data_IF_936479511189
#
_entry.id   IF_936479511189
#
_cell.length_a   1.000
_cell.length_b   1.000
_cell.length_c   1.000
_cell.angle_alpha   90.00
_cell.angle_beta   90.00
_cell.angle_gamma   90.00
#
_symmetry.space_group_name_H-M   'P 1'
#
loop_
_entity.id
_entity.type
_entity.pdbx_description
1 polymer ?
#
# COMPACT_ATOMS: atom_id res chain seq x y z
N UNK A 1 -0.11 10.28 -13.24
CA UNK A 1 0.00 9.61 -15.51
C UNK A 1 -1.14 8.60 -14.69
N UNK A 2 -2.09 8.55 -15.24
CA UNK A 2 -3.25 7.26 -15.36
C UNK A 2 -2.77 6.04 -15.88
N UNK A 3 -3.10 4.87 -15.51
CA UNK A 3 -3.10 3.43 -16.76
C UNK A 3 -3.02 3.55 -17.87
N UNK A 4 -4.01 3.95 -18.15
CA UNK A 4 -4.24 4.24 -20.07
C UNK A 4 -3.32 4.91 -20.70
N UNK A 5 -2.82 6.48 -20.09
CA UNK A 5 -1.12 6.83 -20.38
C UNK A 5 0.03 6.34 -20.32
N UNK A 6 0.25 5.42 -18.77
CA UNK A 6 1.24 4.61 -18.94
C UNK A 6 1.22 3.37 -20.46
N UNK A 7 0.15 3.36 -20.79
CA UNK A 7 0.50 1.87 -21.75
C UNK A 7 0.96 2.25 -22.75
N UNK A 8 1.07 3.63 -23.22
CA UNK A 8 2.03 4.75 -23.93
C UNK A 8 3.36 4.34 -24.29
N UNK A 9 3.63 4.49 -23.21
CA UNK A 9 5.54 3.90 -22.52
C UNK A 9 5.95 3.14 -22.74
N UNK A 10 6.94 3.05 -23.41
CA UNK A 10 7.72 1.37 -23.71
C UNK A 10 8.33 1.20 -22.30
N UNK A 11 8.80 -0.17 -22.39
CA UNK A 11 9.19 -0.58 -21.35
C UNK A 11 10.60 -1.84 -22.02
N UNK A 12 11.24 -1.85 -21.65
CA UNK A 12 12.79 -2.57 -22.04
C UNK A 12 12.73 -3.41 -20.98
N UNK A 13 12.36 -5.03 -21.61
CA UNK A 13 13.16 -6.19 -21.25
C UNK A 13 14.59 -6.37 -21.11
N UNK A 14 14.76 -6.21 -19.59
CA UNK A 14 16.73 -6.56 -19.53
C UNK A 14 16.35 -7.60 -19.21
N UNK A 15 15.55 -8.49 -18.63
CA UNK A 15 15.63 -9.96 -18.30
C UNK A 15 14.38 -10.60 -18.48
N UNK A 16 14.43 -11.07 -19.41
CA UNK A 16 12.81 -12.09 -19.54
C UNK A 16 13.13 -13.39 -18.51
N UNK A 17 12.15 -13.17 -17.87
CA UNK A 17 12.17 -14.79 -17.24
C UNK A 17 10.74 -15.52 -17.58
N UNK A 18 10.42 -16.43 -16.81
CA UNK A 18 9.03 -17.54 -17.15
C UNK A 18 7.73 -17.45 -16.03
N UNK A 19 7.11 -17.19 -16.45
CA UNK A 19 5.77 -17.39 -15.63
C UNK A 19 5.73 -18.72 -15.28
N UNK A 20 6.02 -19.10 -13.87
CA UNK A 20 5.62 -20.75 -13.44
C UNK A 20 4.10 -21.60 -13.89
N UNK A 21 4.05 -22.45 -14.27
CA UNK A 21 2.89 -23.07 -14.30
C UNK A 21 1.73 -22.82 -12.95
N UNK A 22 0.71 -22.94 -13.45
CA UNK A 22 -0.22 -22.37 -12.41
C UNK A 22 0.17 -21.09 -11.53
N UNK A 23 1.25 -20.40 -11.58
CA UNK A 23 1.26 -19.26 -11.02
C UNK A 23 0.01 -18.19 -10.80
N UNK A 24 -0.16 -17.79 -9.95
CA UNK A 24 -1.88 -16.79 -9.51
C UNK A 24 -1.09 -15.36 -9.37
N UNK A 25 0.11 -15.31 -8.97
CA UNK A 25 0.80 -14.38 -8.06
C UNK A 25 2.15 -13.68 -9.22
N UNK A 26 2.31 -12.34 -9.44
CA UNK A 26 3.59 -11.79 -9.43
C UNK A 26 3.72 -10.94 -8.02
N UNK A 27 4.94 -10.57 -7.25
CA UNK A 27 5.38 -10.02 -6.55
C UNK A 27 5.93 -8.83 -7.38
N UNK A 28 5.45 -7.28 -7.61
CA UNK A 28 6.15 -6.71 -8.18
C UNK A 28 6.73 -5.25 -7.48
N UNK A 29 7.78 -4.74 -8.13
CA UNK A 29 8.47 -3.87 -6.98
C UNK A 29 8.87 -2.79 -8.18
N UNK A 30 8.39 -1.69 -8.12
CA UNK A 30 9.00 -0.69 -8.78
C UNK A 30 9.86 0.11 -8.05
N UNK A 31 10.98 0.45 -8.54
CA UNK A 31 12.32 1.00 -8.27
C UNK A 31 13.19 2.21 -8.87
N UNK A 32 13.47 2.94 -8.53
CA UNK A 32 14.24 4.39 -8.99
C UNK A 32 16.03 4.58 -8.03
N UNK A 33 17.07 4.13 -8.80
CA UNK A 33 17.86 4.68 -8.18
C UNK A 33 18.08 3.70 -6.58
N UNK A 34 17.88 2.90 -5.97
CA UNK A 34 17.82 2.58 -4.67
C UNK A 34 18.21 0.98 -4.48
N UNK A 35 19.53 0.95 -5.57
CA UNK A 35 20.11 -0.60 -5.88
C UNK A 35 20.47 -1.31 -4.54
N UNK A 36 20.52 -1.00 -3.58
CA UNK A 36 21.27 -1.14 -1.90
C UNK A 36 20.17 -2.05 -1.59
N UNK A 37 18.76 -0.85 -1.37
CA UNK A 37 17.22 -1.26 -0.79
C UNK A 37 16.59 -2.34 -1.69
N UNK A 38 16.85 -2.07 -2.75
CA UNK A 38 16.26 -2.98 -4.05
C UNK A 38 16.82 -4.77 -3.71
N UNK A 39 18.18 -4.75 -3.04
CA UNK A 39 18.79 -5.89 -2.73
C UNK A 39 18.23 -6.68 -1.78
N UNK A 40 17.81 -6.19 -0.86
CA UNK A 40 17.25 -6.50 0.72
C UNK A 40 15.72 -6.89 0.12
N UNK A 41 15.24 -6.44 -0.35
CA UNK A 41 13.60 -6.05 -0.86
C UNK A 41 13.31 -7.49 -1.74
N UNK A 42 14.38 -7.77 -3.08
CA UNK A 42 14.30 -9.05 -3.51
C UNK A 42 14.77 -10.14 -2.76
N UNK A 43 15.81 -10.12 -2.11
CA UNK A 43 15.95 -11.33 -1.07
C UNK A 43 14.83 -11.89 -0.49
N UNK A 44 14.04 -11.31 0.13
CA UNK A 44 12.83 -11.32 1.01
C UNK A 44 12.03 -11.69 -0.06
N UNK A 45 11.80 -11.83 -1.34
CA UNK A 45 11.01 -12.43 -2.08
C UNK A 45 11.53 -13.58 -2.71
N UNK A 46 12.59 -13.74 -2.80
CA UNK A 46 14.03 -15.14 -3.20
C UNK A 46 13.21 -16.06 -2.31
N UNK A 47 13.52 -15.74 -1.01
CA UNK A 47 13.96 -16.39 0.32
C UNK A 47 12.21 -16.99 0.73
N UNK A 48 11.42 -16.71 -0.53
CA UNK A 48 9.70 -17.43 0.22
C UNK A 48 9.67 -18.98 0.51
N UNK A 49 9.23 -19.31 1.40
CA UNK A 49 8.83 -20.44 2.21
C UNK A 49 7.67 -21.10 1.29
N UNK A 50 7.73 -21.51 0.21
CA UNK A 50 6.48 -21.96 -0.35
C UNK A 50 6.48 -23.18 -1.39
N UNK A 51 5.30 -23.85 -1.70
CA UNK A 51 5.27 -24.36 -2.79
C UNK A 51 4.54 -24.38 -3.86
N UNK A 52 3.69 -22.80 -4.02
CA UNK A 52 2.93 -22.44 -4.70
C UNK A 52 3.89 -21.76 -5.95
N UNK A 53 3.82 -21.91 -7.10
CA UNK A 53 4.40 -20.94 -8.15
C UNK A 53 3.94 -19.39 -8.00
N UNK A 54 5.36 -19.10 -8.06
CA UNK A 54 5.02 -17.17 -8.61
C UNK A 54 6.09 -16.72 -9.39
N UNK A 55 5.88 -15.32 -9.53
CA UNK A 55 7.04 -14.71 -10.58
C UNK A 55 7.04 -13.72 -9.71
N UNK A 56 8.52 -12.94 -9.95
CA UNK A 56 9.14 -11.37 -9.38
C UNK A 56 9.23 -10.69 -10.69
N UNK A 57 8.94 -9.20 -10.33
CA UNK A 57 9.12 -8.74 -11.19
C UNK A 57 9.93 -7.35 -10.64
N UNK A 58 10.52 -6.64 -10.88
CA UNK A 58 11.15 -5.70 -11.24
C UNK A 58 11.24 -4.73 -12.34
N UNK A 59 10.50 -3.16 -11.53
CA UNK A 59 10.20 -2.39 -12.79
C UNK A 59 11.21 -0.54 -12.49
N UNK A 60 12.05 -0.57 -13.40
CA UNK A 60 12.67 0.31 -12.72
C UNK A 60 12.28 1.67 -13.76
N UNK A 61 12.34 2.71 -13.22
CA UNK A 61 11.52 4.33 -13.40
C UNK A 61 13.05 4.96 -14.16
N UNK A 62 14.26 4.25 -14.00
CA UNK A 62 15.67 4.99 -14.50
C UNK A 62 15.93 4.65 -15.76
N UNK A 63 15.79 5.25 -16.53
CA UNK A 63 16.13 4.87 -18.14
C UNK A 63 17.73 4.73 -18.35
N UNK A 64 18.56 4.94 -17.96
CA UNK A 64 19.92 4.74 -17.70
C UNK A 64 20.15 3.48 -18.21
N UNK A 65 21.18 3.04 -18.88
CA UNK A 65 21.50 2.18 -18.67
C UNK A 65 22.80 1.38 -18.09
N UNK A 66 22.91 -0.06 -17.81
CA UNK A 66 24.20 0.56 -16.86
C UNK A 66 24.18 0.70 -15.66
N UNK A 67 23.31 1.21 -15.04
CA UNK A 67 22.66 1.58 -13.89
C UNK A 67 23.03 0.70 -12.75
N UNK A 68 23.46 1.50 -11.62
CA UNK A 68 23.56 0.29 -10.36
C UNK A 68 22.37 -0.92 -10.09
N UNK A 69 21.39 -0.24 -10.41
CA UNK A 69 20.24 -1.82 -10.20
C UNK A 69 19.83 -2.65 -11.42
N UNK A 70 20.39 -2.29 -12.01
CA UNK A 70 21.10 -3.33 -13.61
C UNK A 70 22.44 -4.21 -13.50
N UNK A 71 23.08 -3.68 -12.53
CA UNK A 71 24.46 -3.99 -11.88
C UNK A 71 24.02 -5.18 -11.11
N UNK A 72 23.02 -4.86 -10.31
CA UNK A 72 22.74 -5.74 -9.18
C UNK A 72 21.22 -6.55 -9.73
N UNK A 73 20.88 -6.57 -10.82
CA UNK A 73 19.83 -7.96 -11.36
C UNK A 73 20.69 -8.78 -12.00
N UNK A 74 22.05 -8.36 -12.70
CA UNK A 74 22.80 -9.38 -13.41
C UNK A 74 23.33 -10.96 -12.23
N UNK A 75 23.60 -10.16 -10.95
CA UNK A 75 23.87 -11.04 -10.12
C UNK A 75 22.81 -12.22 -10.16
N UNK A 76 21.21 -12.21 -10.61
CA UNK A 76 20.21 -13.00 -10.16
C UNK A 76 19.61 -13.13 -11.72
N UNK A 77 20.67 -13.16 -12.37
CA UNK A 77 20.52 -13.64 -13.94
C UNK A 77 19.86 -15.25 -13.98
N UNK A 78 20.16 -15.96 -13.19
CA UNK A 78 19.89 -17.49 -13.17
C UNK A 78 18.34 -17.74 -12.67
N UNK A 79 18.25 -17.00 -12.02
CA UNK A 79 16.79 -16.85 -11.66
C UNK A 79 15.73 -16.91 -12.76
N UNK A 80 14.82 -18.24 -12.82
CA UNK A 80 13.97 -18.44 -14.04
C UNK A 80 12.31 -17.99 -13.90
N UNK A 81 12.05 -17.04 -12.22
CA UNK A 81 10.82 -16.66 -12.71
C UNK A 81 10.99 -14.94 -12.45
N UNK A 82 11.92 -14.53 -12.23
CA UNK A 82 12.07 -13.42 -12.07
C UNK A 82 12.34 -12.53 -13.91
N UNK A 83 11.51 -11.39 -13.76
CA UNK A 83 11.77 -10.11 -14.74
C UNK A 83 12.13 -8.98 -14.14
N UNK A 84 12.95 -8.42 -15.22
CA UNK A 84 13.36 -7.22 -14.86
C UNK A 84 13.13 -6.39 -16.14
N UNK A 85 12.42 -5.45 -16.26
CA UNK A 85 11.80 -3.72 -17.08
C UNK A 85 12.70 -3.06 -16.38
N UNK A 86 12.62 -2.15 -17.63
CA UNK A 86 13.28 -0.98 -17.56
C UNK A 86 12.23 -0.04 -18.50
N UNK A 87 11.91 1.20 -17.89
CA UNK A 87 11.02 2.34 -18.42
C UNK A 87 12.12 3.22 -19.32
N UNK A 88 11.49 3.31 -20.51
CA UNK A 88 12.23 4.04 -20.86
C UNK A 88 12.69 5.64 -21.22
N UNK A 89 11.98 6.32 -20.14
CA UNK A 89 12.09 7.47 -19.48
C UNK A 89 11.59 7.65 -18.38
N UNK A 90 11.53 8.59 -17.40
CA UNK A 90 11.30 8.45 -16.10
C UNK A 90 9.30 9.12 -16.39
N UNK A 91 8.79 8.03 -15.46
CA UNK A 91 7.07 8.62 -15.78
C UNK A 91 6.76 8.41 -14.20
N UNK A 92 7.50 9.27 -13.27
CA UNK A 92 7.37 9.57 -12.24
C UNK A 92 6.76 8.32 -11.36
N UNK A 93 6.45 8.46 -9.66
CA UNK A 93 6.15 7.28 -8.79
C UNK A 93 4.85 6.66 -9.32
N UNK A 94 3.91 7.27 -9.59
CA UNK A 94 2.19 6.98 -9.61
C UNK A 94 2.25 6.31 -11.73
N UNK A 95 3.18 6.58 -12.14
CA UNK A 95 3.76 6.12 -13.47
C UNK A 95 3.89 4.64 -13.38
N UNK A 96 5.27 4.42 -12.44
CA UNK A 96 5.84 2.96 -11.96
C UNK A 96 5.24 2.54 -11.63
N UNK A 97 4.32 2.92 -10.69
CA UNK A 97 3.12 1.79 -10.00
C UNK A 97 2.18 1.16 -10.87
N UNK A 98 1.71 2.33 -11.97
CA UNK A 98 0.77 1.86 -12.88
C UNK A 98 1.51 0.58 -13.83
N UNK A 99 2.88 0.60 -14.43
CA UNK A 99 3.48 -0.29 -14.85
C UNK A 99 3.58 -1.33 -14.12
N UNK A 100 3.65 -1.55 -13.20
CA UNK A 100 3.74 -3.13 -12.48
C UNK A 100 2.45 -3.96 -13.14
N UNK A 101 1.34 -3.43 -12.53
CA UNK A 101 -0.05 -3.81 -13.41
C UNK A 101 -0.36 -3.64 -14.91
N UNK A 102 0.70 -3.28 -16.05
CA UNK A 102 0.47 -3.62 -17.27
C UNK A 102 1.71 -4.41 -17.38
N UNK A 103 3.13 -4.53 -16.77
CA UNK A 103 3.54 -6.19 -17.34
C UNK A 103 3.62 -6.66 -16.62
N UNK A 104 3.22 -6.98 -15.50
CA UNK A 104 2.78 -8.08 -15.11
C UNK A 104 1.50 -9.02 -15.84
N UNK A 105 1.89 -10.39 -15.48
CA UNK A 105 1.52 -11.37 -16.41
C UNK A 105 0.16 -12.66 -15.73
N UNK A 106 -0.11 -13.01 -14.43
CA UNK A 106 -0.35 -13.12 -13.42
C UNK A 106 -2.00 -12.78 -13.18
N UNK A 107 -2.83 -13.48 -12.34
CA UNK A 107 -4.29 -12.46 -12.04
C UNK A 107 -4.02 -11.79 -10.77
N UNK A 108 -2.88 -12.07 -10.15
CA UNK A 108 -2.85 -10.70 -9.11
C UNK A 108 -1.44 -10.64 -9.04
N UNK A 109 -1.33 -9.24 -8.80
CA UNK A 109 -0.11 -8.83 -8.74
C UNK A 109 0.04 -8.33 -7.13
N UNK A 110 0.98 -8.56 -6.57
CA UNK A 110 1.72 -7.87 -5.03
C UNK A 110 2.60 -6.57 -5.48
N UNK A 111 1.93 -5.73 -4.98
CA UNK A 111 2.81 -4.08 -4.90
C UNK A 111 4.11 -4.36 -3.79
N UNK A 112 5.07 -4.16 -3.97
CA UNK A 112 6.17 -4.18 -2.72
C UNK A 112 7.20 -3.27 -3.42
N UNK A 113 7.34 -2.28 -2.27
CA UNK A 113 8.18 -1.17 -2.14
C UNK A 113 9.44 -1.41 -2.26
N UNK A 114 10.77 -0.76 -2.90
CA UNK A 114 12.08 -1.39 -3.39
C UNK A 114 12.80 -1.15 -2.09
N UNK A 115 12.17 -0.78 -0.36
CA UNK A 115 13.18 -0.60 0.60
C UNK A 115 11.90 -1.60 1.66
N UNK A 116 10.93 -1.96 1.21
CA UNK A 116 10.09 -2.88 2.21
C UNK A 116 10.22 -3.95 2.28
N UNK A 117 9.52 -5.37 3.28
CA UNK A 117 10.39 -6.80 3.01
C UNK A 117 8.94 -7.19 3.25
N UNK A 118 8.93 -8.63 2.47
CA UNK A 118 8.08 -9.92 2.92
C UNK A 118 8.35 -10.82 3.88
N UNK A 119 7.75 -11.17 4.85
CA UNK A 119 8.15 -12.56 5.87
C UNK A 119 8.05 -13.71 4.76
N UNK A 120 8.72 -14.71 5.29
CA UNK A 120 9.20 -15.88 4.30
C UNK A 120 7.88 -17.21 3.82
N UNK A 121 6.85 -16.61 4.40
CA UNK A 121 5.95 -17.76 4.49
C UNK A 121 4.59 -16.44 3.40
N UNK A 122 4.52 -15.10 2.74
CA UNK A 122 3.74 -14.46 2.43
C UNK A 122 3.07 -15.04 1.05
N UNK A 123 4.03 -15.53 0.60
CA UNK A 123 3.67 -16.16 -0.85
C UNK A 123 2.37 -17.62 -0.40
N UNK A 124 2.63 -17.90 0.62
CA UNK A 124 2.25 -19.36 1.01
C UNK A 124 0.85 -19.05 1.82
N UNK A 125 0.87 -17.96 2.71
CA UNK A 125 -0.47 -17.46 3.50
C UNK A 125 -1.12 -16.92 2.50
N UNK A 126 -0.97 -15.66 1.31
CA UNK A 126 -1.31 -15.71 0.42
C UNK A 126 -2.55 -16.14 -0.32
N UNK A 127 -1.69 -17.26 -0.77
CA UNK A 127 -1.89 -18.30 -1.76
C UNK A 127 -3.26 -19.07 -1.40
N UNK A 128 -3.08 -19.19 0.30
CA UNK A 128 -3.84 -20.22 0.90
C UNK A 128 -5.42 -19.34 1.23
N UNK A 129 -5.11 -18.20 1.05
CA UNK A 129 -6.86 -16.93 1.48
C UNK A 129 -6.84 -16.79 -0.22
N UNK A 130 -6.56 -16.75 -1.04
CA UNK A 130 -6.61 -16.82 -2.17
C UNK A 130 -7.82 -18.07 -2.71
N UNK A 131 -7.36 -19.27 -2.57
CA UNK A 131 -7.73 -20.61 -2.53
C UNK A 131 -9.35 -20.77 -1.71
N UNK A 132 -9.46 -20.15 -0.28
CA UNK A 132 -10.40 -20.42 0.09
C UNK A 132 -11.41 -19.97 -0.28
N UNK A 133 -11.07 -18.55 -0.94
CA UNK A 133 -12.24 -17.65 -1.57
C UNK A 133 -12.45 -17.98 -3.18
N UNK A 134 -12.02 -19.05 -4.01
CA UNK A 134 -12.10 -19.49 -4.88
C UNK A 134 -11.49 -18.63 -6.07
N UNK A 135 -10.47 -17.74 -5.48
CA UNK A 135 -10.04 -16.55 -6.30
C UNK A 135 -10.90 -15.65 -6.75
N UNK A 136 -11.93 -15.65 -5.64
CA UNK A 136 -13.00 -14.41 -5.98
C UNK A 136 -12.45 -12.83 -5.09
N UNK A 137 -11.96 -12.37 -4.87
CA UNK A 137 -10.89 -11.42 -3.95
C UNK A 137 -10.70 -10.57 -5.40
N UNK A 138 -10.78 -9.64 -4.90
CA UNK A 138 -10.67 -8.03 -5.64
C UNK A 138 -9.65 -7.44 -5.24
N UNK A 139 -9.09 -7.70 -3.94
CA UNK A 139 -8.35 -7.17 -3.31
C UNK A 139 -7.73 -7.48 -1.60
N UNK A 140 -6.27 -7.41 -1.40
CA UNK A 140 -5.94 -8.10 0.06
C UNK A 140 -5.17 -7.08 0.84
N UNK A 141 -5.53 -6.68 1.35
CA UNK A 141 -4.81 -5.54 2.48
C UNK A 141 -4.06 -6.55 3.76
N UNK A 142 -3.61 -5.71 4.06
CA UNK A 142 -2.63 -6.36 5.04
C UNK A 142 -2.05 -5.36 6.24
N UNK A 143 -2.18 -5.70 7.62
CA UNK A 143 -1.29 -5.36 8.69
C UNK A 143 0.32 -5.60 8.34
N UNK A 144 0.83 -4.45 8.66
CA UNK A 144 2.39 -4.14 8.52
C UNK A 144 3.01 -3.92 9.75
N UNK A 145 4.43 -4.46 10.17
CA UNK A 145 5.20 -4.39 11.20
C UNK A 145 6.20 -3.28 10.45
N UNK A 146 6.67 -2.74 11.25
CA UNK A 146 7.52 -1.38 11.01
C UNK A 146 8.94 -1.79 11.48
N UNK A 147 10.37 -1.33 10.87
CA UNK A 147 11.44 -1.62 11.24
C UNK A 147 12.49 -0.73 10.26
N UNK A 148 13.57 -0.54 10.89
CA UNK A 148 14.29 0.32 10.69
C UNK A 148 15.88 -0.27 9.96
N UNK A 149 15.99 -1.55 10.77
CA UNK A 149 17.46 -2.22 10.44
C UNK A 149 17.01 -3.67 9.89
N UNK A 150 17.78 -4.50 8.49
CA UNK A 150 17.45 -5.48 8.13
C UNK A 150 18.07 -6.37 9.21
N UNK A 151 18.83 -6.24 9.76
CA UNK A 151 19.52 -7.28 11.05
C UNK A 151 18.38 -7.24 12.21
N UNK A 152 17.35 -6.72 12.54
CA UNK A 152 16.51 -6.22 13.45
C UNK A 152 15.35 -6.96 12.90
N UNK A 153 14.93 -7.56 12.08
CA UNK A 153 13.65 -7.68 11.93
C UNK A 153 12.07 -8.00 13.09
N UNK A 154 11.49 -7.45 13.04
CA UNK A 154 10.78 -7.89 14.42
C UNK A 154 9.96 -9.08 14.14
N UNK A 155 9.70 -9.87 15.22
CA UNK A 155 8.93 -11.31 15.22
C UNK A 155 7.58 -11.00 15.48
N UNK A 156 7.02 -12.04 14.70
CA UNK A 156 5.32 -11.96 14.66
C UNK A 156 4.52 -12.26 16.17
N UNK A 157 3.69 -11.29 16.31
CA UNK A 157 3.14 -11.88 17.61
C UNK A 157 1.74 -12.98 17.65
N UNK A 158 1.37 -13.02 16.72
CA UNK A 158 0.09 -13.95 16.41
C UNK A 158 0.61 -15.17 15.18
N UNK A 159 -0.47 -16.22 15.87
CA UNK A 159 -0.54 -17.44 14.94
C UNK A 159 -1.38 -17.39 14.27
N UNK A 160 -2.66 -16.74 14.60
CA UNK A 160 -4.14 -16.15 14.38
C UNK A 160 -4.36 -15.73 12.96
N UNK A 161 -4.68 -15.86 11.94
CA UNK A 161 -5.03 -15.25 10.77
C UNK A 161 -6.48 -14.80 10.69
N UNK A 162 -7.19 -13.92 10.83
CA UNK A 162 -8.53 -13.26 11.11
C UNK A 162 -8.53 -12.33 9.69
N UNK A 163 -9.30 -12.42 8.60
CA UNK A 163 -9.78 -12.00 7.66
C UNK A 163 -11.49 -11.49 7.77
N UNK A 164 -11.61 -9.98 7.31
CA UNK A 164 -12.62 -9.25 7.37
C UNK A 164 -12.90 -8.76 6.24
N UNK A 165 -13.95 -8.34 5.96
CA UNK A 165 -14.29 -7.61 4.42
C UNK A 165 -14.53 -5.87 4.65
N UNK A 166 -13.63 -5.01 3.99
CA UNK A 166 -13.38 -3.95 4.34
C UNK A 166 -14.59 -3.35 2.75
N UNK A 167 -15.42 -2.14 3.19
CA UNK A 167 -16.44 -1.58 2.68
C UNK A 167 -15.69 0.13 2.50
N UNK A 168 -16.73 0.51 1.51
CA UNK A 168 -16.08 1.95 1.38
C UNK A 168 -16.12 2.80 2.92
N UNK A 169 -16.93 2.69 3.30
CA UNK A 169 -17.52 3.37 4.92
C UNK A 169 -16.30 3.01 5.95
N UNK A 170 -15.63 2.47 5.56
CA UNK A 170 -14.54 2.27 6.61
C UNK A 170 -13.20 3.26 6.13
N UNK A 171 -13.49 3.66 4.74
CA UNK A 171 -11.63 4.08 4.25
C UNK A 171 -12.28 5.90 5.10
N UNK A 172 -13.74 6.39 5.33
CA UNK A 172 -14.26 7.18 5.64
C UNK A 172 -13.04 7.70 7.00
N UNK A 173 -12.73 6.68 7.92
CA UNK A 173 -12.01 6.68 9.03
C UNK A 173 -11.01 7.13 8.79
N UNK A 174 -9.87 6.96 7.52
CA UNK A 174 -8.45 7.29 7.02
C UNK A 174 -7.93 6.16 6.55
N UNK A 175 -7.12 5.85 5.58
CA UNK A 175 -6.50 5.06 5.42
C UNK A 175 -5.61 4.01 5.99
N UNK A 176 -6.23 2.93 6.40
CA UNK A 176 -5.71 1.95 7.37
C UNK A 176 -5.01 1.30 7.05
N UNK A 177 -4.52 1.05 5.38
CA UNK A 177 -3.90 0.05 4.59
C UNK A 177 -2.41 0.80 4.45
N UNK A 178 -1.64 -0.25 3.80
CA UNK A 178 -0.54 0.15 3.70
C UNK A 178 -0.45 -0.09 2.50
N UNK A 179 0.22 0.55 1.59
CA UNK A 179 0.47 -0.01 0.16
C UNK A 179 1.43 -1.09 -0.17
N UNK A 180 2.39 -1.24 0.96
CA UNK A 180 3.42 -2.45 0.67
C UNK A 180 3.11 -3.79 1.05
N UNK A 181 3.43 -4.85 0.01
CA UNK A 181 2.63 -6.16 -0.17
C UNK A 181 0.84 -6.15 -0.17
N UNK A 182 0.57 -4.93 -0.74
CA UNK A 182 -0.81 -5.36 -0.78
C UNK A 182 -1.10 -5.89 -2.33
N UNK A 183 -2.09 -7.06 -2.33
CA UNK A 183 -2.86 -7.86 -3.21
C UNK A 183 -3.97 -7.25 -4.36
N UNK A 184 -3.72 -7.13 -5.20
CA UNK A 184 -4.62 -6.72 -6.09
C UNK A 184 -5.18 -7.27 -7.38
N UNK A 185 -6.43 -7.79 -7.86
CA UNK A 185 -6.63 -8.39 -8.69
C UNK A 185 -6.42 -8.00 -10.23
N UNK A 186 -5.64 -7.64 -10.75
CA UNK A 186 -4.78 -7.20 -11.64
C UNK A 186 -5.76 -6.43 -13.06
N UNK A 187 -7.00 -7.48 -13.25
CA UNK A 187 -8.09 -6.86 -14.11
C UNK A 187 -9.33 -5.89 -13.69
N UNK A 188 -9.24 -5.94 -12.43
CA UNK A 188 -9.74 -4.73 -11.47
C UNK A 188 -9.32 -3.79 -11.39
N UNK A 189 -7.73 -3.85 -11.52
CA UNK A 189 -6.84 -2.56 -11.29
C UNK A 189 -6.75 -1.83 -12.69
N UNK A 190 -6.98 -2.47 -13.93
CA UNK A 190 -7.15 -1.84 -15.20
C UNK A 190 -8.48 -1.59 -15.57
N UNK A 191 -9.09 -1.72 -15.09
CA UNK A 191 -10.57 -1.72 -15.50
C UNK A 191 -11.24 -0.28 -14.50
N UNK A 192 -10.30 0.07 -13.37
CA UNK A 192 -10.74 1.28 -12.70
C UNK A 192 -9.30 2.26 -13.35
N UNK A 193 -8.52 1.87 -14.53
CA UNK A 193 -7.66 3.21 -15.04
C UNK A 193 -6.75 3.28 -13.78
N UNK A 194 -6.33 2.68 -12.93
CA UNK A 194 -4.88 2.08 -12.08
C UNK A 194 -4.91 3.68 -11.08
N UNK A 195 -4.13 3.98 -10.51
CA UNK A 195 -3.67 5.05 -10.12
C UNK A 195 -3.97 6.28 -10.26
N UNK A 196 -4.27 7.15 -9.66
CA UNK A 196 -4.90 8.59 -10.20
C UNK A 196 -3.78 9.85 -9.37
N UNK A 197 -2.59 10.41 -10.42
CA UNK A 197 -1.31 11.50 -10.29
C UNK A 197 -2.05 12.57 -9.51
N UNK A 198 -3.43 12.80 -9.87
CA UNK A 198 -4.36 14.02 -9.41
C UNK A 198 -4.51 13.80 -7.01
N UNK A 199 -4.05 12.78 -6.89
CA UNK A 199 -4.25 12.70 -5.67
C UNK A 199 -3.12 12.81 -5.38
N UNK A 200 -1.95 12.60 -5.36
CA UNK A 200 -0.48 12.24 -4.90
C UNK A 200 -0.28 13.30 -4.09
N UNK A 201 -0.04 12.74 -2.89
CA UNK A 201 0.90 11.65 -2.43
C UNK A 201 -0.53 10.21 -1.76
N UNK A 202 -1.56 11.16 -1.89
CA UNK A 202 -2.07 9.94 -1.24
C UNK A 202 -2.90 8.81 -2.45
N UNK A 203 -2.04 8.37 -3.26
CA UNK A 203 -2.26 7.42 -4.30
C UNK A 203 -3.15 6.12 -4.02
N UNK A 204 -2.91 5.56 -3.46
CA UNK A 204 -3.02 4.05 -2.48
C UNK A 204 -4.27 4.42 -2.12
N UNK A 205 -5.09 5.13 -0.73
CA UNK A 205 -6.08 5.56 -0.69
C UNK A 205 -6.73 6.02 -1.35
N UNK A 206 -6.66 6.70 -2.43
CA UNK A 206 -7.88 7.19 -3.17
C UNK A 206 -8.15 5.71 -4.46
N UNK A 207 -7.48 5.07 -4.33
CA UNK A 207 -7.16 3.26 -5.25
C UNK A 207 -7.91 2.61 -4.34
N UNK A 208 -7.95 2.69 -3.29
CA UNK A 208 -8.63 2.05 -2.01
C UNK A 208 -9.86 1.85 -1.87
N UNK A 209 -10.23 2.75 -1.76
CA UNK A 209 -11.91 3.46 -1.94
C UNK A 209 -12.26 3.01 -3.14
N UNK A 210 -11.58 3.39 -4.25
CA UNK A 210 -12.27 3.10 -5.30
C UNK A 210 -12.69 1.75 -6.19
N UNK A 211 -11.50 0.78 -5.18
CA UNK A 211 -12.00 -0.41 -5.59
C UNK A 211 -13.13 -1.32 -4.26
N UNK A 212 -13.28 -0.59 -3.05
CA UNK A 212 -14.24 -0.81 -2.14
C UNK A 212 -15.28 -0.84 -2.50
N UNK A 213 -15.33 0.33 -3.63
CA UNK A 213 -16.83 0.22 -4.11
C UNK A 213 -17.46 -0.95 -4.74
N UNK A 214 -16.29 -1.78 -5.35
CA UNK A 214 -17.01 -3.02 -5.92
C UNK A 214 -16.87 -4.42 -5.26
N UNK A 215 -16.36 -4.32 -4.09
CA UNK A 215 -16.86 -5.42 -2.79
C UNK A 215 -15.48 -5.99 -3.38
N UNK A 216 -16.03 -7.50 -2.41
CA UNK A 216 -14.64 -8.50 -2.57
C UNK A 216 -13.50 -8.34 -1.85
N UNK A 217 -13.55 -6.93 -1.22
CA UNK A 217 -12.09 -6.47 -0.07
C UNK A 217 -11.71 -6.94 0.64
N UNK A 218 -10.72 -7.28 1.25
CA UNK A 218 -10.55 -7.78 2.96
C UNK A 218 -9.10 -7.34 3.21
N UNK A 219 -9.68 -7.38 4.85
CA UNK A 219 -8.24 -7.29 5.30
C UNK A 219 -7.90 -8.32 5.90
N UNK A 220 -6.49 -8.68 6.01
CA UNK A 220 -6.09 -9.53 7.17
C UNK A 220 -5.60 -8.35 8.18
N UNK A 221 -5.84 -9.03 9.61
CA UNK A 221 -5.86 -8.56 10.83
C UNK A 221 -4.68 -10.08 11.62
N UNK A 222 -4.10 -9.58 12.71
CA UNK A 222 -3.54 -10.36 13.54
C UNK A 222 -2.26 -11.56 13.28
N UNK A 223 -2.17 -11.35 11.97
CA UNK A 223 -0.88 -11.86 11.28
C UNK A 223 -0.52 -10.68 9.96
N UNK A 224 0.64 -10.72 10.49
CA UNK A 224 1.58 -9.77 9.60
C UNK A 224 2.45 -10.09 8.58
N UNK A 225 2.26 -9.71 7.41
CA UNK A 225 3.18 -10.70 6.46
C UNK A 225 4.24 -9.79 5.87
N UNK A 226 4.13 -8.44 5.96
CA UNK A 226 5.17 -7.64 5.17
C UNK A 226 5.13 -6.53 5.89
N UNK A 227 6.59 -5.98 6.21
CA UNK A 227 7.27 -4.89 6.93
C UNK A 227 7.42 -3.91 6.00
N UNK A 228 7.29 -2.58 6.78
CA UNK A 228 7.27 -1.39 6.45
C UNK A 228 8.41 -0.46 6.90
N UNK A 229 9.61 0.18 5.84
CA UNK A 229 10.97 0.61 6.73
C UNK A 229 10.88 1.81 6.85
N UNK A 230 10.85 2.26 8.05
CA UNK A 230 11.02 3.63 8.49
C UNK A 230 12.57 4.10 8.09
N UNK A 231 12.66 4.77 7.03
CA UNK A 231 14.42 5.61 6.22
C UNK A 231 13.53 6.90 6.20
N UNK A 232 14.54 7.34 5.13
CA UNK A 232 14.12 9.00 4.40
C UNK A 232 13.45 8.12 3.32
N UNK A 233 12.21 8.75 3.64
CA UNK A 233 11.17 9.04 2.58
C UNK A 233 10.38 9.40 1.91
N UNK A 234 9.52 9.99 0.95
CA UNK A 234 8.81 11.08 0.66
C UNK A 234 7.85 11.52 1.02
N UNK A 235 7.50 10.68 2.13
CA UNK A 235 6.01 10.69 3.21
C UNK A 235 6.93 11.89 4.46
N UNK A 236 7.99 12.10 4.56
CA UNK A 236 9.29 12.58 5.50
C UNK A 236 9.41 13.71 5.15
N UNK A 237 9.31 14.62 4.07
CA UNK A 237 9.17 16.53 3.70
C UNK A 237 7.49 16.73 4.19
N UNK A 238 7.44 17.97 4.25
CA UNK A 238 6.64 18.82 4.93
C UNK A 238 5.62 19.28 4.19
N UNK A 239 6.02 19.15 2.88
CA UNK A 239 4.94 19.55 1.55
C UNK A 239 4.41 18.14 1.76
N UNK A 240 5.19 16.95 1.16
CA UNK A 240 3.75 15.80 1.15
C UNK A 240 2.96 15.63 2.50
N UNK A 241 3.87 15.99 3.70
CA UNK A 241 3.24 15.54 5.20
C UNK A 241 1.76 16.62 5.13
N UNK A 242 1.41 18.02 4.27
CA UNK A 242 0.45 18.23 4.12
C UNK A 242 -0.73 18.16 2.74
N UNK A 243 0.04 18.46 1.86
CA UNK A 243 -0.40 17.75 0.41
C UNK A 243 -1.50 16.15 1.15
N UNK A 244 -0.72 15.69 1.91
CA UNK A 244 -1.67 14.30 2.15
C UNK A 244 -2.73 14.26 2.80
N UNK A 245 -2.49 15.11 3.72
CA UNK A 245 -3.54 16.23 4.69
C UNK A 245 -4.65 16.11 3.52
N UNK A 246 -4.20 17.07 2.65
CA UNK A 246 -5.80 17.80 2.11
C UNK A 246 -6.39 16.61 1.06
N UNK A 247 -5.54 15.90 0.37
CA UNK A 247 -6.59 15.44 -0.53
C UNK A 247 -6.71 13.58 0.73
N UNK A 248 -6.10 13.69 1.51
CA UNK A 248 -7.67 12.50 2.26
C UNK A 248 -8.44 13.09 3.04
N UNK A 249 -8.83 14.39 2.80
CA UNK A 249 -9.62 15.41 3.34
C UNK A 249 -10.95 15.28 1.91
N UNK A 250 -10.20 15.46 0.73
CA UNK A 250 -11.05 15.16 -0.29
C UNK A 250 -11.65 14.01 -1.12
N UNK A 251 -10.63 12.78 -0.27
CA UNK A 251 -11.13 11.53 -0.43
C UNK A 251 -12.30 11.15 0.59
N UNK A 252 -12.10 11.70 1.75
CA UNK A 252 -12.89 10.99 2.31
C UNK A 252 -14.23 11.88 2.54
N UNK A 253 -14.40 13.38 2.28
CA UNK A 253 -15.57 13.78 1.72
C UNK A 253 -16.67 13.21 0.71
N UNK A 254 -15.53 13.02 -0.40
CA UNK A 254 -16.42 12.13 -1.35
C UNK A 254 -17.16 11.15 -1.03
N UNK A 255 -16.76 10.17 -0.32
CA UNK A 255 -16.93 9.27 0.59
C UNK A 255 -18.69 9.22 1.25
N UNK A 256 -18.41 10.69 2.04
CA UNK A 256 -19.65 11.35 2.99
C UNK A 256 -20.43 11.46 2.42
N UNK A 257 -20.08 12.14 1.20
CA UNK A 257 -20.96 12.83 0.49
C UNK A 257 -22.30 12.34 0.30
N UNK A 258 -23.08 11.14 0.03
CA UNK A 258 -24.06 10.94 0.05
C UNK A 258 -24.97 10.89 1.77
N UNK A 259 -23.96 11.08 2.82
CA UNK A 259 -25.10 10.83 4.24
C UNK A 259 -25.58 11.85 4.42
N UNK A 260 -26.19 11.62 5.30
CA UNK A 260 -27.10 12.66 6.50
C UNK A 260 -26.63 13.96 6.69
N UNK A 261 -27.20 14.61 6.56
CA UNK A 261 -26.87 16.03 7.28
C UNK A 261 -26.17 16.66 8.48
N UNK A 262 -26.60 15.86 9.19
CA UNK A 262 -26.22 15.40 11.07
C UNK A 262 -24.87 14.78 10.88
N UNK A 263 -25.10 13.32 10.31
CA UNK A 263 -23.72 12.93 10.44
C UNK A 263 -22.71 13.74 9.64
N UNK A 264 -22.71 14.50 8.64
CA UNK A 264 -21.60 14.92 8.08
C UNK A 264 -20.89 16.04 8.77
N UNK A 265 -21.61 16.75 9.87
CA UNK A 265 -21.59 17.65 10.30
C UNK A 265 -20.60 17.20 11.96
N UNK A 266 -21.37 15.95 12.37
CA UNK A 266 -20.30 15.24 13.01
C UNK A 266 -19.24 14.35 12.90
N UNK A 267 -19.40 14.46 11.56
CA UNK A 267 -17.73 13.98 11.10
C UNK A 267 -16.98 14.73 10.90
N UNK A 268 -17.01 16.29 10.07
CA UNK A 268 -16.47 17.08 10.05
C UNK A 268 -15.41 17.26 11.35
N UNK A 269 -16.57 17.54 12.94
CA UNK A 269 -15.34 17.29 13.94
C UNK A 269 -14.46 16.01 13.93
N UNK A 270 -14.73 14.69 13.83
CA UNK A 270 -14.19 13.81 13.69
C UNK A 270 -12.85 14.28 12.82
N UNK A 271 -12.73 14.75 11.86
CA UNK A 271 -11.88 14.74 10.77
C UNK A 271 -10.85 15.70 11.25
N UNK A 272 -11.46 16.93 11.95
CA UNK A 272 -10.51 18.12 12.17
C UNK A 272 -9.57 17.21 13.73
N UNK A 273 -10.11 16.82 14.28
CA UNK A 273 -9.35 16.03 15.34
C UNK A 273 -8.16 15.07 14.51
N UNK A 274 -8.83 14.20 13.78
CA UNK A 274 -8.06 13.35 13.02
C UNK A 274 -6.63 14.31 12.08
N UNK A 275 -7.09 15.21 11.56
CA UNK A 275 -5.93 15.66 10.92
C UNK A 275 -4.74 16.45 12.33
N UNK A 276 -5.49 16.86 13.20
CA UNK A 276 -4.60 17.04 14.26
C UNK A 276 -3.65 16.05 14.64
N UNK A 277 -3.84 14.62 14.38
CA UNK A 277 -3.13 13.59 14.89
C UNK A 277 -2.63 13.25 13.83
N UNK A 278 -2.88 13.45 12.66
CA UNK A 278 -2.14 13.32 11.53
C UNK A 278 -1.22 13.79 11.56
N UNK A 279 -0.80 15.33 11.88
CA UNK A 279 0.57 16.24 11.84
C UNK A 279 1.57 15.83 13.48
N UNK A 280 0.93 15.80 14.84
CA UNK A 280 1.27 14.83 15.58
C UNK A 280 2.11 13.91 15.11
N UNK A 281 1.31 12.58 14.79
CA UNK A 281 1.99 11.40 14.34
C UNK A 281 2.99 11.44 13.73
N UNK A 282 2.78 12.35 12.58
CA UNK A 282 4.08 12.55 11.58
C UNK A 282 5.35 13.21 12.34
N UNK A 283 4.61 13.96 13.56
CA UNK A 283 6.07 14.57 13.80
C UNK A 283 6.98 13.63 15.02
N UNK A 284 6.25 12.73 15.72
CA UNK A 284 6.91 11.94 16.32
C UNK A 284 7.81 10.50 15.38
N UNK A 285 6.43 9.93 14.77
CA UNK A 285 7.15 8.92 13.83
C UNK A 285 8.11 9.09 13.08
N UNK A 286 8.47 10.41 12.29
CA UNK A 286 9.23 10.61 11.01
C UNK A 286 10.78 11.51 12.03
N UNK A 287 10.34 11.95 13.15
CA UNK A 287 11.22 13.04 14.22
C UNK A 287 11.79 13.93 13.55
N UNK A 288 10.42 14.64 12.74
CA UNK A 288 10.75 15.70 11.98
C UNK A 288 10.21 16.83 12.98
N UNK A 289 10.98 18.54 12.49
CA UNK A 289 10.88 19.48 12.83
C UNK A 289 10.01 20.59 12.17
N UNK A 290 9.56 20.30 11.45
CA UNK A 290 8.85 21.23 10.47
C UNK A 290 8.23 23.13 11.10
N UNK A 291 9.01 24.10 10.46
CA UNK A 291 7.95 25.27 11.44
C UNK A 291 6.35 25.13 10.75
N UNK A 292 6.07 24.81 9.29
CA UNK A 292 4.97 24.68 8.84
C UNK A 292 3.68 23.75 9.70
N UNK A 293 4.58 22.69 9.88
CA UNK A 293 4.01 21.24 10.51
C UNK A 293 3.55 21.82 11.70
N UNK A 294 4.53 22.55 12.59
CA UNK A 294 4.17 23.06 13.94
C UNK A 294 3.25 24.24 13.68
N UNK A 295 2.99 25.02 12.61
CA UNK A 295 1.89 26.43 12.44
C UNK A 295 0.61 25.56 12.60
N UNK A 296 0.33 24.95 11.86
CA UNK A 296 -0.96 23.62 10.99
C UNK A 296 -0.76 23.19 12.75
N UNK A 297 -0.58 22.82 13.48
CA UNK A 297 -0.43 22.06 14.52
C UNK A 297 -1.18 22.88 15.67
N UNK A 298 -0.42 24.17 16.03
CA UNK A 298 -1.47 25.46 16.29
C UNK A 298 -2.57 25.72 16.33
N UNK A 299 -2.77 26.21 14.77
CA UNK A 299 -3.74 26.70 14.38
C UNK A 299 -5.05 25.52 14.77
N UNK A 300 -4.76 24.11 14.27
CA UNK A 300 -6.22 23.21 14.36
C UNK A 300 -6.32 22.95 16.28
N UNK A 301 -5.56 23.04 16.99
CA UNK A 301 -5.35 23.25 18.77
C UNK A 301 -6.27 24.09 19.36
N UNK A 302 -6.04 25.77 18.41
CA UNK A 302 -6.67 26.83 18.86
C UNK A 302 -8.70 26.51 18.17
N UNK A 303 -8.51 25.80 17.09
CA UNK A 303 -10.24 25.82 16.61
C UNK A 303 -10.59 24.38 16.84
N UNK A 304 -10.02 23.45 17.78
CA UNK A 304 -10.76 22.29 18.54
C UNK A 304 -11.50 22.43 19.87
N UNK A 305 -12.22 22.84 20.33
CA UNK A 305 -13.27 22.92 21.47
C UNK A 305 -13.15 21.33 22.02
N UNK A 306 -13.51 21.74 23.89
CA UNK A 306 -13.55 20.95 24.43
C UNK A 306 -14.78 19.76 24.18
N UNK A 307 -15.91 20.44 23.79
CA UNK A 307 -17.04 19.25 22.79
C UNK A 307 -16.80 18.37 21.49
N UNK A 308 -15.46 19.16 20.45
CA UNK A 308 -15.19 18.40 19.41
C UNK A 308 -14.31 17.01 19.78
N UNK A 309 -13.49 17.33 21.41
CA UNK A 309 -12.60 15.93 22.31
C UNK A 309 -13.78 14.91 22.49
N UNK A 310 -15.04 15.65 23.03
CA UNK A 310 -16.15 14.55 23.45
C UNK A 310 -16.69 14.01 21.94
N UNK A 311 -17.25 14.48 20.94
CA UNK A 311 -17.55 14.13 19.75
C UNK A 311 -16.28 13.12 19.09
N UNK A 312 -15.31 13.49 18.97
CA UNK A 312 -14.43 12.92 18.83
C UNK A 312 -13.66 11.13 19.35
N UNK A 313 -13.84 11.36 20.57
CA UNK A 313 -14.16 10.21 21.54
C UNK A 313 -15.03 8.68 21.38
N UNK A 314 -16.06 9.66 21.04
CA UNK A 314 -16.98 8.98 21.08
C UNK A 314 -17.53 8.25 19.59
N UNK A 315 -16.74 9.08 18.23
CA UNK A 315 -16.30 8.62 17.25
C UNK A 315 -15.33 7.37 17.37
N UNK A 316 -14.07 7.07 18.09
CA UNK A 316 -13.33 6.09 18.35
C UNK A 316 -14.07 5.42 19.08
N UNK A 317 -15.18 5.20 19.55
CA UNK A 317 -15.34 3.76 20.15
C UNK A 317 -15.96 3.57 19.44
N UNK A 318 -17.23 3.88 18.70
CA UNK A 318 -17.77 4.03 17.50
C UNK A 318 -17.01 2.96 16.47
N UNK A 319 -15.97 3.56 16.08
CA UNK A 319 -15.21 2.83 14.95
C UNK A 319 -14.85 1.82 15.64
N UNK A 320 -14.23 1.23 16.96
CA UNK A 320 -13.65 0.13 17.30
C UNK A 320 -14.90 -0.83 17.36
N UNK A 321 -15.87 -0.23 18.05
CA UNK A 321 -17.21 -1.46 17.94
C UNK A 321 -17.62 -1.76 16.51
N UNK A 322 -17.64 -1.20 15.74
CA UNK A 322 -17.94 -0.97 14.15
C UNK A 322 -16.84 -2.48 13.19
N UNK A 323 -16.10 -2.03 14.13
CA UNK A 323 -14.38 -3.30 13.40
C UNK A 323 -14.50 -4.47 14.51
N UNK A 324 -15.10 -4.50 15.82
CA UNK A 324 -15.23 -5.59 16.41
C UNK A 324 -16.61 -6.08 15.62
N UNK A 325 -17.61 -5.88 15.70
CA UNK A 325 -18.94 -6.85 15.38
C UNK A 325 -18.73 -7.20 13.73
N UNK A 326 -17.85 -6.62 12.53
CA UNK A 326 -17.82 -6.85 11.51
C UNK A 326 -18.15 -8.63 11.55
N UNK A 327 -18.45 -9.73 10.94
CA UNK A 327 -17.96 -10.72 10.18
C UNK A 327 -16.71 -11.26 10.09
N UNK A 328 -15.73 -12.01 10.64
CA UNK A 328 -14.78 -12.56 10.65
C UNK A 328 -14.56 -14.11 10.23
N UNK A 329 -13.53 -13.98 9.28
CA UNK A 329 -13.35 -15.58 8.82
C UNK A 329 -12.21 -15.74 9.40
N UNK A 330 -11.94 -16.58 10.10
CA UNK A 330 -10.24 -17.14 11.01
C UNK A 330 -10.30 -18.15 9.69
N UNK A 331 -8.61 -18.20 9.45
CA UNK A 331 -7.81 -19.12 9.14
C UNK A 331 -7.31 -19.95 10.08
N UNK A 332 -7.34 -21.39 10.27
CA UNK A 332 -6.13 -22.40 10.86
C UNK A 332 -5.01 -21.67 10.30
N UNK A 333 -3.98 -22.05 10.81
CA UNK A 333 -2.21 -22.07 9.81
C UNK A 333 -1.92 -23.27 10.27
#
# INVERSE_FOLDING_TARGET
>A
MRYTAVTQIPSIAIKQGTIPEGAQITIAIPTYKRALLLRETLESCLTQQTNFPFAIMVVDNNPERECETEQLLREYKAIPNLFYYKNTENIGMTGNWNKLFELAQTNFVVMLHDDDLLYNDYVEKVECILRKYNYDINALFLDIKVFSNYKNIPKRDSKKMTIKSIIPFDFSFGNSCAPTGVLIKRSVFINLDGFNDSYFPSLDYEMYVRLSYLGKIFKLFDYTLSLYRISENESMNSDTILRMSEKDKIITNDIIKSYPTLYKKLFYIYQKNRELLHFIGAKEVFKVNFPEINQKIRELKSKITFFDKLIFLGWRVFIKLHFMLKPKTTIKL
#
